data_IF_425482231257
#
_entry.id   IF_425482231257
#
_cell.length_a   1.000
_cell.length_b   1.000
_cell.length_c   1.000
_cell.angle_alpha   90.00
_cell.angle_beta   90.00
_cell.angle_gamma   90.00
#
_symmetry.space_group_name_H-M   'P 1'
#
loop_
_entity.id
_entity.type
_entity.pdbx_description
1 polymer ?
#
# COMPACT_ATOMS: atom_id res chain seq x y z
N UNK A 1 39.49 17.60 -22.29
CA UNK A 1 39.54 16.81 -20.55
C UNK A 1 38.32 17.07 -20.02
N UNK A 2 37.12 16.19 -20.53
CA UNK A 2 35.99 16.62 -19.67
C UNK A 2 36.12 15.58 -18.68
N UNK A 3 35.78 16.67 -17.47
CA UNK A 3 35.78 15.69 -16.26
C UNK A 3 34.71 15.16 -16.41
N UNK A 4 34.32 13.35 -15.90
CA UNK A 4 33.82 12.49 -15.44
C UNK A 4 33.24 12.48 -14.46
N UNK A 5 31.96 12.95 -15.00
CA UNK A 5 30.43 13.06 -13.36
C UNK A 5 31.19 11.99 -12.86
N UNK A 6 31.16 11.83 -11.39
CA UNK A 6 31.34 11.03 -11.07
C UNK A 6 29.81 10.38 -10.35
N UNK A 7 29.26 8.68 -10.99
CA UNK A 7 27.88 8.75 -10.91
C UNK A 7 28.28 8.10 -9.66
N UNK A 8 27.31 8.93 -8.45
CA UNK A 8 27.29 8.33 -6.85
C UNK A 8 26.28 7.30 -7.47
N UNK A 9 27.12 6.28 -6.35
CA UNK A 9 26.65 4.61 -6.42
C UNK A 9 25.36 4.62 -5.90
N UNK A 10 24.45 4.47 -6.69
CA UNK A 10 23.04 4.41 -6.54
C UNK A 10 22.40 3.41 -5.82
N UNK A 11 23.10 1.91 -6.01
CA UNK A 11 22.92 0.55 -4.79
C UNK A 11 24.24 0.13 -4.64
N UNK A 12 24.46 0.19 -3.59
CA UNK A 12 25.70 0.24 -2.44
C UNK A 12 25.39 -0.97 -1.31
N UNK A 13 26.10 -2.02 -1.48
CA UNK A 13 26.22 -3.00 -0.55
C UNK A 13 27.23 -2.19 0.88
N UNK A 14 26.46 -2.67 1.85
CA UNK A 14 26.77 -2.58 3.63
C UNK A 14 28.31 -3.36 3.28
N UNK A 15 29.17 -2.79 3.90
CA UNK A 15 30.76 -3.17 3.64
C UNK A 15 30.55 -3.76 4.76
N UNK A 16 29.84 -3.53 6.35
CA UNK A 16 29.96 -3.86 7.20
C UNK A 16 28.68 -5.06 7.60
N UNK A 17 28.21 -5.13 6.70
CA UNK A 17 27.20 -6.79 6.58
C UNK A 17 28.51 -7.51 6.67
N UNK A 18 27.82 -8.98 7.40
CA UNK A 18 28.15 -10.22 7.00
C UNK A 18 28.30 -10.25 5.45
N UNK A 19 29.49 -11.15 5.35
CA UNK A 19 29.63 -11.41 3.95
C UNK A 19 29.08 -11.98 2.80
N UNK A 20 27.91 -12.68 3.77
CA UNK A 20 27.22 -14.08 3.03
C UNK A 20 25.75 -12.77 2.77
N UNK A 21 25.54 -11.57 3.09
CA UNK A 21 24.43 -10.60 2.92
C UNK A 21 24.66 -9.42 2.36
N UNK A 22 26.35 -9.36 1.73
CA UNK A 22 27.07 -8.22 0.65
C UNK A 22 26.23 -8.54 -0.55
N UNK A 23 25.75 -8.40 -1.11
CA UNK A 23 25.21 -8.27 -2.74
C UNK A 23 26.60 -8.09 -3.68
N UNK A 24 26.68 -8.28 -4.61
CA UNK A 24 27.37 -8.30 -5.89
C UNK A 24 26.57 -7.05 -6.52
N UNK A 25 27.12 -6.16 -6.42
CA UNK A 25 26.36 -4.76 -7.59
C UNK A 25 27.39 -4.99 -9.21
N UNK A 26 26.94 -5.30 -9.92
CA UNK A 26 27.72 -5.05 -11.23
C UNK A 26 26.37 -4.12 -12.58
N UNK A 27 26.93 -3.96 -13.45
CA UNK A 27 26.26 -3.37 -14.14
C UNK A 27 25.93 -4.51 -15.68
N UNK A 28 24.93 -4.29 -16.04
CA UNK A 28 24.41 -5.07 -16.96
C UNK A 28 24.80 -4.17 -18.84
N UNK A 29 25.33 -4.90 -19.57
CA UNK A 29 25.65 -4.58 -20.85
C UNK A 29 25.05 -3.34 -21.31
N UNK A 30 23.61 -2.96 -20.94
CA UNK A 30 23.62 -1.55 -21.29
C UNK A 30 23.14 -0.55 -19.95
N UNK A 31 23.94 -0.57 -18.84
CA UNK A 31 24.34 -0.09 -17.98
C UNK A 31 23.21 -0.01 -16.97
N UNK A 32 22.23 -0.89 -16.70
CA UNK A 32 21.15 -1.00 -15.70
C UNK A 32 22.02 -1.89 -14.94
N UNK A 33 21.71 -1.23 -13.54
CA UNK A 33 22.55 -2.31 -11.97
C UNK A 33 21.88 -3.47 -11.91
N UNK A 34 22.51 -4.58 -12.05
CA UNK A 34 22.91 -6.20 -11.66
C UNK A 34 23.27 -6.70 -10.65
N UNK A 35 22.54 -6.84 -9.65
CA UNK A 35 22.41 -7.19 -8.22
C UNK A 35 22.30 -8.63 -8.47
N UNK A 36 23.92 -9.49 -8.12
CA UNK A 36 23.49 -10.51 -7.85
C UNK A 36 23.37 -10.43 -6.16
N UNK A 37 22.31 -11.35 -6.25
CA UNK A 37 21.47 -11.97 -4.67
C UNK A 37 22.31 -12.85 -4.12
N UNK A 38 22.52 -12.99 -2.22
CA UNK A 38 22.86 -14.00 -2.21
C UNK A 38 22.81 -14.73 -1.81
N UNK A 39 23.58 -15.69 -1.65
CA UNK A 39 22.85 -17.16 -1.08
C UNK A 39 21.51 -17.67 -0.08
N UNK A 40 20.43 -17.88 -0.63
CA UNK A 40 19.71 -18.10 0.13
C UNK A 40 19.84 -18.65 1.26
N UNK A 41 18.72 -18.87 2.67
CA UNK A 41 19.10 -19.79 3.79
C UNK A 41 18.12 -21.03 3.51
N UNK A 42 18.05 -21.62 3.96
CA UNK A 42 17.47 -23.20 4.08
C UNK A 42 15.74 -22.89 4.21
N UNK A 43 15.40 -21.86 4.52
CA UNK A 43 13.91 -21.18 4.69
C UNK A 43 13.61 -20.78 3.12
N UNK A 44 14.47 -20.36 2.06
CA UNK A 44 14.57 -19.64 0.96
C UNK A 44 14.37 -17.86 0.93
N UNK A 45 15.64 -17.62 2.13
CA UNK A 45 15.25 -15.99 1.61
C UNK A 45 16.87 -15.69 1.79
N UNK A 46 17.22 -15.01 0.61
CA UNK A 46 18.15 -14.15 0.22
C UNK A 46 18.22 -12.72 0.80
N UNK A 47 19.27 -12.78 2.01
CA UNK A 47 18.89 -11.67 2.76
C UNK A 47 20.01 -10.94 1.87
N UNK A 48 20.16 -9.51 1.55
CA UNK A 48 21.20 -8.54 1.07
C UNK A 48 20.83 -7.28 1.78
N UNK A 49 22.45 -6.57 2.59
CA UNK A 49 22.35 -5.78 3.31
C UNK A 49 22.82 -4.26 2.31
N UNK A 50 22.71 -3.20 2.49
CA UNK A 50 23.01 -2.49 1.43
C UNK A 50 22.88 -1.06 2.57
N UNK A 51 24.11 -0.25 2.38
CA UNK A 51 24.40 1.58 2.81
C UNK A 51 23.38 2.36 2.18
N UNK A 52 23.05 1.62 0.60
CA UNK A 52 22.36 2.35 -0.10
C UNK A 52 21.61 1.76 -1.01
N UNK A 53 20.36 1.87 -0.89
CA UNK A 53 19.60 1.54 -2.69
C UNK A 53 18.58 1.88 -3.07
N UNK A 54 18.96 2.90 -3.90
CA UNK A 54 18.33 4.17 -4.47
C UNK A 54 18.15 3.14 -6.59
N UNK A 55 17.23 3.34 -6.68
CA UNK A 55 16.93 2.99 -7.83
C UNK A 55 16.99 4.03 -9.54
N UNK A 56 16.99 4.07 -9.87
CA UNK A 56 17.50 5.27 -10.89
C UNK A 56 15.71 5.31 -11.79
N UNK A 57 15.45 5.66 -12.27
CA UNK A 57 14.18 5.71 -14.39
C UNK A 57 14.66 4.13 -14.95
N UNK A 58 16.31 4.36 -15.06
CA UNK A 58 16.47 2.76 -15.89
C UNK A 58 16.50 1.58 -14.98
N UNK A 59 15.97 1.57 -13.96
CA UNK A 59 15.61 0.52 -13.05
C UNK A 59 16.20 -0.09 -12.58
N UNK A 60 16.27 -1.52 -11.86
CA UNK A 60 17.50 -2.37 -11.92
C UNK A 60 17.20 -3.69 -11.85
N UNK A 61 18.06 -4.95 -11.69
CA UNK A 61 17.73 -6.30 -11.97
C UNK A 61 18.12 -7.11 -10.86
N UNK A 62 17.27 -7.74 -9.70
CA UNK A 62 17.47 -8.35 -9.14
C UNK A 62 17.98 -10.01 -9.49
N UNK A 63 19.31 -10.57 -9.47
CA UNK A 63 19.81 -12.06 -10.16
C UNK A 63 19.41 -13.29 -9.17
N UNK A 64 17.93 -13.58 -9.46
CA UNK A 64 18.08 -14.62 -9.22
C UNK A 64 17.81 -16.24 -10.42
N UNK A 65 18.82 -15.96 -11.16
CA UNK A 65 18.90 -17.21 -12.13
C UNK A 65 19.61 -17.83 -11.67
N UNK A 66 19.83 -19.33 -12.26
CA UNK A 66 21.36 -20.10 -12.05
C UNK A 66 21.82 -20.11 -13.14
N UNK A 67 21.51 -19.95 -14.47
CA UNK A 67 21.81 -20.11 -15.79
C UNK A 67 21.62 -18.60 -16.49
N UNK A 68 21.56 -18.20 -17.27
CA UNK A 68 21.25 -17.51 -18.41
C UNK A 68 20.02 -17.05 -18.24
N UNK A 69 19.70 -15.87 -18.08
CA UNK A 69 18.31 -15.91 -18.08
C UNK A 69 17.60 -14.11 -19.12
N UNK A 70 16.70 -14.12 -19.59
CA UNK A 70 15.99 -13.21 -20.34
C UNK A 70 15.46 -11.97 -18.94
N UNK A 71 16.00 -10.61 -19.32
CA UNK A 71 14.85 -9.99 -18.64
C UNK A 71 14.65 -8.57 -19.79
N UNK A 72 13.83 -7.88 -19.30
CA UNK A 72 13.02 -6.93 -19.83
C UNK A 72 14.08 -5.24 -19.72
N UNK A 73 14.78 -5.49 -18.83
CA UNK A 73 15.39 -4.15 -18.99
C UNK A 73 16.61 -4.12 -19.38
N UNK A 74 17.33 -5.23 -19.89
CA UNK A 74 18.46 -5.52 -20.41
C UNK A 74 19.10 -6.84 -21.10
N UNK A 75 17.86 -7.30 -21.55
CA UNK A 75 18.28 -8.33 -22.00
C UNK A 75 19.18 -10.21 -21.71
N UNK A 76 19.13 -10.11 -21.97
CA UNK A 76 20.11 -11.81 -21.20
C UNK A 76 21.09 -11.53 -20.41
N UNK A 77 21.11 -11.53 -18.81
CA UNK A 77 21.98 -11.78 -18.39
C UNK A 77 22.51 -12.78 -17.84
N UNK A 78 23.43 -13.05 -17.50
CA UNK A 78 24.04 -14.02 -16.93
C UNK A 78 23.56 -14.78 -15.88
N UNK A 79 23.66 -16.09 -15.53
CA UNK A 79 23.66 -16.73 -13.95
C UNK A 79 24.26 -16.29 -12.61
N UNK A 80 23.24 -16.07 -12.04
CA UNK A 80 24.19 -15.61 -10.02
C UNK A 80 25.31 -16.51 -10.04
N UNK A 81 26.15 -16.52 -9.66
CA UNK A 81 27.23 -17.31 -9.00
C UNK A 81 27.19 -18.02 -7.91
N UNK A 82 26.03 -17.29 -6.65
CA UNK A 82 26.04 -17.14 -5.68
C UNK A 82 24.97 -18.23 -5.33
N UNK A 83 23.69 -19.01 -6.45
CA UNK A 83 23.18 -19.86 -6.32
C UNK A 83 22.91 -20.99 -6.94
N UNK A 84 24.33 -21.36 -6.62
CA UNK A 84 24.56 -22.77 -6.66
C UNK A 84 23.68 -23.97 -5.97
N UNK A 85 23.59 -23.34 -4.79
CA UNK A 85 22.52 -24.15 -3.83
C UNK A 85 20.75 -24.08 -4.36
N UNK A 86 20.21 -23.29 -4.86
CA UNK A 86 19.15 -22.89 -5.44
C UNK A 86 18.75 -21.25 -5.49
N UNK A 87 17.55 -21.25 -5.62
CA UNK A 87 17.32 -20.03 -6.01
C UNK A 87 16.50 -19.58 -4.72
N UNK A 88 15.98 -18.05 -4.53
CA UNK A 88 15.78 -17.57 -3.59
C UNK A 88 14.19 -17.56 -3.88
N UNK A 89 13.22 -17.83 -2.57
CA UNK A 89 12.07 -17.47 -2.80
C UNK A 89 11.88 -15.67 -2.51
N UNK A 90 12.35 -15.49 -1.55
CA UNK A 90 12.15 -14.17 -0.67
C UNK A 90 13.60 -13.31 -1.20
N UNK A 91 13.44 -12.23 -1.62
CA UNK A 91 14.52 -11.79 -1.52
C UNK A 91 14.63 -10.17 -1.15
N UNK A 92 15.24 -10.43 -0.02
CA UNK A 92 15.02 -8.99 0.98
C UNK A 92 16.56 -8.26 0.85
N UNK A 93 15.73 -7.14 0.63
CA UNK A 93 17.06 -6.50 0.46
C UNK A 93 16.65 -4.78 1.57
N UNK A 94 17.81 -4.84 2.28
CA UNK A 94 17.41 -4.28 3.75
C UNK A 94 18.53 -2.79 3.83
N UNK A 95 18.43 -1.96 3.94
CA UNK A 95 19.16 -0.84 4.31
C UNK A 95 19.42 -0.75 5.66
N UNK A 96 20.74 0.05 5.60
CA UNK A 96 21.31 -0.14 7.02
C UNK A 96 21.84 1.39 7.03
N UNK A 97 21.06 2.70 6.98
CA UNK A 97 20.98 3.85 6.91
C UNK A 97 20.77 4.42 7.31
N UNK A 98 20.54 5.76 8.16
CA UNK A 98 19.74 6.81 8.31
C UNK A 98 19.29 7.51 6.62
N UNK A 99 19.85 7.43 5.33
CA UNK A 99 19.28 7.96 4.72
C UNK A 99 17.62 6.92 3.91
N UNK A 100 16.62 7.61 3.57
CA UNK A 100 15.67 7.08 2.68
C UNK A 100 15.72 6.47 2.01
N UNK A 101 15.30 5.51 1.42
CA UNK A 101 15.16 4.73 0.10
C UNK A 101 14.88 5.62 -1.04
N UNK A 102 15.40 5.79 -2.32
CA UNK A 102 14.84 6.50 -3.56
C UNK A 102 14.28 5.83 -4.35
N UNK A 103 13.36 5.51 -5.33
CA UNK A 103 12.72 4.35 -6.13
C UNK A 103 11.84 5.25 -7.34
N UNK A 104 12.68 5.34 -8.30
CA UNK A 104 12.47 6.28 -9.50
C UNK A 104 12.31 5.25 -10.60
N UNK A 105 12.26 3.90 -10.31
CA UNK A 105 12.08 2.77 -11.48
C UNK A 105 11.81 1.20 -11.17
N UNK A 106 12.01 0.40 -12.32
CA UNK A 106 11.20 -0.62 -12.13
C UNK A 106 12.35 -1.95 -11.52
N UNK A 107 11.90 -2.62 -10.48
CA UNK A 107 12.83 -3.49 -10.06
C UNK A 107 12.46 -4.97 -10.71
N UNK A 108 12.96 -5.28 -11.45
CA UNK A 108 13.32 -6.88 -11.98
C UNK A 108 14.01 -8.13 -11.67
N UNK A 109 12.88 -9.36 -11.28
CA UNK A 109 14.18 -10.60 -10.48
C UNK A 109 14.13 -11.14 -12.08
N UNK A 110 15.50 -11.00 -12.38
CA UNK A 110 16.02 -12.32 -13.19
C UNK A 110 16.02 -13.70 -13.09
N UNK A 111 15.23 -14.70 -13.90
CA UNK A 111 14.98 -16.26 -13.66
C UNK A 111 14.00 -16.28 -12.92
N UNK A 112 13.98 -16.73 -11.49
CA UNK A 112 13.19 -17.85 -10.67
C UNK A 112 12.31 -16.67 -10.41
N UNK A 113 10.51 -15.88 -10.22
CA UNK A 113 9.88 -15.51 -9.53
C UNK A 113 10.06 -15.77 -8.57
N UNK A 114 9.93 -14.69 -7.48
CA UNK A 114 10.23 -14.49 -6.23
C UNK A 114 9.56 -13.29 -5.36
N UNK A 115 9.14 -13.31 -4.39
CA UNK A 115 8.82 -11.93 -3.54
C UNK A 115 9.96 -11.39 -3.08
N UNK A 116 9.75 -9.95 -3.56
CA UNK A 116 10.49 -8.63 -3.31
C UNK A 116 9.70 -7.79 -1.97
N UNK A 117 10.87 -7.92 -1.32
CA UNK A 117 11.16 -7.00 -0.36
C UNK A 117 11.82 -6.02 -0.36
N UNK A 118 11.95 -4.34 -0.45
CA UNK A 118 12.52 -3.15 0.32
C UNK A 118 12.16 -3.00 2.09
N UNK A 119 13.25 -2.87 2.73
CA UNK A 119 13.66 -2.86 4.04
C UNK A 119 14.26 -1.38 4.20
N UNK A 120 13.94 -0.52 4.61
CA UNK A 120 14.83 0.55 4.70
C UNK A 120 14.12 1.61 6.26
N UNK A 121 14.12 1.76 7.54
CA UNK A 121 13.87 1.94 8.64
C UNK A 121 13.78 3.87 8.20
N UNK A 122 14.90 3.83 8.11
CA UNK A 122 14.62 5.51 7.46
C UNK A 122 13.67 6.50 6.59
N UNK A 123 13.06 5.58 5.95
CA UNK A 123 11.74 5.75 4.85
C UNK A 123 11.78 5.34 3.36
N UNK A 124 10.98 5.17 2.96
CA UNK A 124 11.06 4.96 1.36
C UNK A 124 10.10 5.85 0.67
N UNK A 125 10.32 6.50 -0.62
CA UNK A 125 10.08 7.01 -1.55
C UNK A 125 10.11 6.37 -2.97
N UNK A 126 8.68 6.70 -3.49
CA UNK A 126 8.59 5.64 -4.80
C UNK A 126 8.06 6.91 -5.94
N UNK A 127 8.37 6.90 -6.78
CA UNK A 127 8.54 7.56 -7.87
C UNK A 127 8.83 7.57 -9.61
N UNK A 128 7.77 6.74 -9.87
CA UNK A 128 7.34 5.46 -10.68
C UNK A 128 8.63 4.54 -10.86
N UNK A 129 8.08 3.91 -9.27
CA UNK A 129 8.77 2.78 -9.03
C UNK A 129 8.17 1.44 -9.72
N UNK A 130 7.93 0.43 -9.63
CA UNK A 130 7.62 -0.78 -9.94
C UNK A 130 8.35 -2.09 -10.10
N UNK A 131 7.46 -3.58 -10.30
CA UNK A 131 8.09 -4.56 -10.10
C UNK A 131 8.30 -5.51 -11.49
N UNK A 132 9.09 -6.32 -11.69
CA UNK A 132 8.74 -7.08 -12.99
C UNK A 132 9.30 -8.50 -12.22
N UNK A 133 8.29 -9.67 -12.93
CA UNK A 133 8.76 -10.96 -12.61
C UNK A 133 9.00 -11.20 -10.80
N UNK A 134 7.77 -10.29 -10.46
CA UNK A 134 7.51 -10.65 -8.63
C UNK A 134 6.51 -11.17 -8.16
N UNK A 135 6.40 -12.10 -7.41
CA UNK A 135 4.60 -11.73 -7.10
C UNK A 135 4.29 -11.83 -6.12
N UNK A 136 5.52 -11.00 -5.31
CA UNK A 136 4.41 -10.60 -3.77
C UNK A 136 5.92 -8.87 -3.90
N UNK A 137 5.17 -7.87 -3.72
CA UNK A 137 6.24 -6.65 -3.47
C UNK A 137 5.77 -6.56 -2.00
N UNK A 138 7.10 -5.80 -1.56
CA UNK A 138 6.44 -5.16 0.05
C UNK A 138 7.74 -4.10 -0.02
N UNK A 139 7.06 -3.23 0.56
CA UNK A 139 7.88 -2.04 0.84
C UNK A 139 7.82 -1.74 2.11
N UNK A 140 8.55 -1.76 3.11
CA UNK A 140 8.75 -1.60 4.85
C UNK A 140 9.66 -0.58 5.21
N UNK A 141 8.70 0.03 6.31
CA UNK A 141 10.23 0.88 7.28
C UNK A 141 10.25 0.01 8.38
N UNK A 142 9.88 -0.86 8.71
CA UNK A 142 10.20 -2.50 9.67
C UNK A 142 11.05 -2.65 9.62
N UNK A 143 11.83 -2.74 10.56
CA UNK A 143 12.75 -4.02 10.97
C UNK A 143 13.22 -5.31 10.70
N UNK A 144 13.44 -5.41 9.38
CA UNK A 144 13.19 -7.36 9.13
C UNK A 144 13.70 -7.94 10.68
N UNK A 145 13.16 -9.15 11.16
CA UNK A 145 13.14 -10.18 12.24
C UNK A 145 13.42 -11.53 11.61
N UNK A 146 14.02 -12.34 12.19
CA UNK A 146 14.93 -13.37 11.58
C UNK A 146 14.55 -14.62 12.85
N UNK A 147 14.17 -16.11 12.45
CA UNK A 147 14.54 -16.81 13.38
C UNK A 147 15.71 -17.69 13.28
N UNK A 148 16.37 -18.47 14.14
CA UNK A 148 17.57 -18.98 14.46
C UNK A 148 17.69 -20.05 12.83
N UNK A 149 17.31 -20.19 11.76
CA UNK A 149 16.91 -21.28 10.97
C UNK A 149 17.20 -19.99 9.49
N UNK A 150 17.28 -18.50 9.69
CA UNK A 150 17.40 -17.66 8.72
C UNK A 150 15.89 -17.40 7.93
N UNK A 151 14.45 -18.18 8.56
CA UNK A 151 13.60 -17.78 7.67
C UNK A 151 12.96 -16.10 8.59
N UNK A 152 12.41 -15.44 7.65
CA UNK A 152 11.90 -13.93 8.13
C UNK A 152 10.71 -14.64 9.07
N UNK A 153 10.34 -14.07 9.94
CA UNK A 153 9.29 -14.29 10.82
C UNK A 153 8.24 -12.84 10.54
N UNK A 154 8.39 -11.68 10.63
CA UNK A 154 7.96 -10.55 11.31
C UNK A 154 9.03 -9.23 10.93
N UNK A 155 8.00 -8.15 10.65
CA UNK A 155 8.13 -6.93 10.64
C UNK A 155 8.40 -6.02 12.26
N UNK A 156 8.84 -5.47 12.57
CA UNK A 156 9.14 -4.57 13.31
C UNK A 156 8.73 -3.05 13.39
N UNK A 157 8.42 -2.33 13.36
CA UNK A 157 7.83 -1.10 12.68
C UNK A 157 7.96 0.06 13.89
N UNK A 158 9.13 1.15 13.38
CA UNK A 158 8.70 2.21 15.03
C UNK A 158 8.27 3.16 14.54
N UNK A 159 8.98 3.57 13.21
CA UNK A 159 9.45 4.72 12.44
C UNK A 159 9.16 4.56 11.12
N UNK A 160 9.73 6.06 10.21
CA UNK A 160 9.78 6.07 8.96
C UNK A 160 8.62 6.23 8.68
N UNK A 161 8.55 6.94 7.07
CA UNK A 161 7.42 7.14 6.07
C UNK A 161 7.18 6.23 4.84
N UNK A 162 6.63 5.97 4.19
CA UNK A 162 6.50 5.58 2.83
C UNK A 162 5.69 6.50 1.65
N UNK A 163 6.30 7.32 0.61
CA UNK A 163 5.84 8.14 0.28
C UNK A 163 5.37 7.87 -1.35
N UNK A 164 4.45 8.18 -1.57
CA UNK A 164 4.20 7.38 -2.86
C UNK A 164 3.98 8.84 -3.87
N UNK A 165 5.29 9.71 -4.76
CA UNK A 165 5.39 10.93 -5.86
C UNK A 165 4.91 10.31 -6.66
N UNK A 166 4.98 11.16 -7.45
CA UNK A 166 5.38 11.70 -9.21
C UNK A 166 4.28 10.62 -10.05
N UNK A 167 4.94 9.98 -10.47
CA UNK A 167 4.28 9.40 -11.41
C UNK A 167 3.69 7.65 -10.93
N UNK A 168 4.26 7.80 -9.35
CA UNK A 168 3.56 6.58 -8.63
C UNK A 168 3.77 5.45 -8.79
N UNK A 169 3.56 4.60 -8.21
CA UNK A 169 3.77 3.16 -8.14
C UNK A 169 2.79 1.72 -8.94
N UNK A 170 3.46 1.19 -9.95
CA UNK A 170 3.06 0.34 -10.57
C UNK A 170 3.25 -0.71 -10.18
N UNK A 171 2.48 -1.59 -9.65
CA UNK A 171 2.49 -2.88 -8.77
C UNK A 171 1.75 -4.17 -9.89
N UNK A 172 0.96 -3.66 -10.62
CA UNK A 172 0.11 -4.64 -11.40
C UNK A 172 0.69 -6.42 -11.75
N UNK A 173 2.16 -6.34 -12.45
CA UNK A 173 2.71 -7.54 -12.18
C UNK A 173 2.78 -8.26 -11.43
N UNK A 174 2.72 -7.73 -9.77
CA UNK A 174 2.68 -8.63 -8.68
C UNK A 174 1.00 -8.70 -8.48
N UNK A 175 1.01 -10.16 -7.66
CA UNK A 175 -0.25 -10.97 -7.41
C UNK A 175 -0.74 -9.92 -5.74
N UNK A 176 0.33 -9.85 -4.85
CA UNK A 176 0.07 -9.14 -3.89
C UNK A 176 0.94 -7.86 -3.71
N UNK A 177 0.70 -6.38 -3.15
CA UNK A 177 1.43 -5.39 -2.53
C UNK A 177 1.25 -5.03 -1.62
N UNK A 178 2.13 -4.92 -0.40
CA UNK A 178 2.22 -4.55 0.71
C UNK A 178 3.24 -3.21 0.79
N UNK A 179 2.57 -2.13 2.34
CA UNK A 179 3.12 -1.19 2.61
C UNK A 179 3.22 -1.33 3.99
N UNK A 180 4.62 -1.37 4.57
CA UNK A 180 4.50 -1.68 5.95
C UNK A 180 5.29 -0.45 6.51
N UNK A 181 4.64 0.55 7.32
CA UNK A 181 5.28 1.59 7.85
C UNK A 181 4.81 2.09 8.67
N UNK A 182 5.19 3.20 9.40
CA UNK A 182 4.83 4.06 10.43
C UNK A 182 3.43 4.65 9.82
N UNK A 183 3.81 5.55 8.95
CA UNK A 183 3.62 6.14 7.81
C UNK A 183 3.24 6.47 6.30
N UNK A 184 1.93 6.54 6.33
CA UNK A 184 2.08 6.31 4.44
C UNK A 184 1.70 7.53 3.72
N UNK A 185 2.23 8.31 2.87
CA UNK A 185 1.57 9.52 2.12
C UNK A 185 1.60 8.99 1.02
N UNK A 186 0.76 9.49 0.17
CA UNK A 186 -0.15 9.22 -1.41
C UNK A 186 -0.40 10.20 -2.12
N UNK A 187 0.82 10.97 -3.04
CA UNK A 187 0.64 12.16 -3.54
C UNK A 187 0.06 11.82 -5.16
N UNK A 188 0.88 10.49 -5.00
CA UNK A 188 0.44 10.26 -6.55
C UNK A 188 -0.75 8.71 -6.76
N UNK A 189 -0.73 8.10 -8.26
CA UNK A 189 -1.58 6.94 -8.28
C UNK A 189 -0.70 5.59 -7.59
N UNK A 190 -1.20 4.64 -6.89
CA UNK A 190 -0.64 3.04 -6.56
C UNK A 190 -1.92 2.22 -7.38
N UNK A 191 -0.96 1.66 -8.49
CA UNK A 191 -1.90 0.38 -8.76
C UNK A 191 -1.37 -1.05 -8.35
N UNK A 192 -2.43 -2.17 -8.53
CA UNK A 192 -1.93 -3.19 -7.58
C UNK A 192 -3.20 -4.39 -8.26
N UNK A 193 -2.73 -5.62 -7.97
CA UNK A 193 -3.76 -6.34 -7.44
C UNK A 193 -4.57 -6.55 -6.25
N UNK A 194 -3.66 -7.18 -5.38
CA UNK A 194 -4.41 -7.02 -3.81
C UNK A 194 -3.20 -6.03 -3.03
N UNK A 195 -3.70 -4.91 -2.64
CA UNK A 195 -2.89 -4.48 -1.94
C UNK A 195 -3.71 -4.19 -0.55
N UNK A 196 -2.62 -4.25 0.29
CA UNK A 196 -2.36 -4.21 1.88
C UNK A 196 -1.60 -2.30 2.71
N UNK A 197 -1.94 -2.28 3.34
CA UNK A 197 -1.69 -0.76 4.31
C UNK A 197 -1.25 -0.74 5.29
N UNK A 198 -0.38 -1.20 5.79
CA UNK A 198 -0.29 -1.10 7.40
C UNK A 198 0.55 -0.65 8.09
N UNK A 199 -0.16 1.07 8.80
CA UNK A 199 0.04 2.25 9.40
C UNK A 199 0.92 1.55 10.94
N UNK A 200 1.21 2.46 11.58
CA UNK A 200 1.53 2.96 13.03
C UNK A 200 2.45 1.28 13.52
N UNK A 201 3.16 1.90 14.90
CA UNK A 201 4.29 0.75 15.56
C UNK A 201 3.63 -0.21 15.62
N UNK A 202 4.13 -1.12 15.35
CA UNK A 202 3.33 -2.87 15.40
C UNK A 202 4.49 -3.91 15.07
N UNK A 203 3.96 -4.98 15.32
CA UNK A 203 4.56 -5.92 15.32
C UNK A 203 3.97 -6.42 14.31
N UNK A 204 4.56 -6.91 12.67
CA UNK A 204 3.54 -7.13 11.61
C UNK A 204 4.10 -8.39 10.69
N UNK A 205 3.29 -9.44 10.84
CA UNK A 205 3.62 -10.43 10.32
C UNK A 205 4.04 -10.50 8.20
N UNK A 206 4.50 -11.26 7.95
CA UNK A 206 4.33 -11.38 6.75
C UNK A 206 3.67 -10.93 5.36
N UNK A 207 2.45 -11.75 5.89
CA UNK A 207 1.19 -11.22 5.08
C UNK A 207 0.65 -9.81 5.51
N UNK A 208 1.48 -9.23 6.09
CA UNK A 208 0.99 -7.75 6.41
C UNK A 208 0.12 -7.32 7.63
N UNK A 209 -0.38 -8.26 8.39
CA UNK A 209 -1.46 -7.72 9.38
C UNK A 209 -0.48 -7.61 10.74
N UNK A 210 -0.61 -6.84 11.66
CA UNK A 210 -0.45 -6.49 12.79
C UNK A 210 -0.67 -7.59 13.53
N UNK A 211 0.46 -7.97 14.16
CA UNK A 211 0.09 -8.90 15.61
C UNK A 211 0.14 -8.65 16.65
N UNK A 212 0.76 -7.44 16.92
CA UNK A 212 0.96 -6.52 17.86
C UNK A 212 1.43 -5.18 18.17
N UNK A 213 0.65 -4.15 18.87
CA UNK A 213 1.26 -2.85 18.78
C UNK A 213 2.34 -2.71 19.83
N UNK A 214 3.23 -1.88 18.95
CA UNK A 214 4.86 -1.13 19.60
C UNK A 214 4.44 0.15 20.05
N UNK A 215 4.71 0.53 20.92
CA UNK A 215 4.91 2.21 21.87
C UNK A 215 5.76 2.93 20.67
N UNK A 216 5.39 3.80 20.39
CA UNK A 216 5.64 5.23 19.72
C UNK A 216 6.90 5.71 19.91
N UNK A 217 8.22 6.00 18.97
CA UNK A 217 9.32 6.54 19.69
C UNK A 217 8.75 7.86 19.59
N UNK A 218 9.63 8.43 21.10
CA UNK A 218 9.14 9.81 21.52
C UNK A 218 9.75 10.78 20.76
N UNK A 219 9.26 11.78 20.11
CA UNK A 219 9.94 12.88 19.57
C UNK A 219 9.42 13.03 18.25
N UNK A 220 8.98 12.02 17.43
CA UNK A 220 8.33 11.74 16.11
C UNK A 220 6.55 12.18 16.47
N UNK A 221 6.17 13.09 15.95
CA UNK A 221 4.57 12.96 16.03
C UNK A 221 3.77 13.53 15.09
N UNK A 222 3.64 12.32 13.87
CA UNK A 222 3.05 12.82 12.62
C UNK A 222 1.47 12.74 13.21
N UNK A 223 0.80 13.51 11.98
CA UNK A 223 -0.64 13.96 12.43
C UNK A 223 -1.82 13.11 12.05
N UNK A 224 -1.45 11.77 11.11
CA UNK A 224 -2.16 11.69 10.28
C UNK A 224 -1.32 10.04 10.02
N UNK A 225 -1.69 8.70 10.03
CA UNK A 225 -1.07 7.36 9.53
C UNK A 225 -1.16 7.24 8.31
N UNK A 226 -2.27 7.86 7.36
CA UNK A 226 -2.03 7.54 6.14
C UNK A 226 -2.96 8.33 5.62
N UNK A 227 -1.89 9.17 4.43
CA UNK A 227 -2.72 10.29 4.07
C UNK A 227 -2.27 10.52 2.13
N UNK A 228 -3.74 10.74 2.00
CA UNK A 228 -3.87 10.40 0.71
C UNK A 228 -4.42 11.59 -0.41
N UNK A 229 -3.63 12.31 -0.85
CA UNK A 229 -4.01 13.46 -2.03
C UNK A 229 -4.77 14.05 -2.57
N UNK A 230 -5.68 14.97 -3.26
CA UNK A 230 -6.30 14.59 -4.28
C UNK A 230 -5.70 14.42 -5.29
N UNK A 231 -4.06 14.48 -5.51
CA UNK A 231 -3.91 13.83 -6.41
C UNK A 231 -3.38 12.24 -6.41
N UNK A 232 -3.33 11.72 -5.50
CA UNK A 232 -3.25 10.79 -5.06
C UNK A 232 -4.48 9.24 -5.04
N UNK A 233 -3.98 8.25 -5.15
CA UNK A 233 -5.16 7.33 -5.41
C UNK A 233 -4.62 6.07 -4.96
N UNK A 234 -5.53 4.52 -4.51
CA UNK A 234 -4.96 3.52 -4.66
C UNK A 234 -6.20 2.95 -5.73
N UNK A 235 -5.79 2.09 -6.91
CA UNK A 235 -6.56 1.40 -7.16
C UNK A 235 -5.71 -0.30 -7.41
N UNK A 236 -6.89 -0.73 -7.33
CA UNK A 236 -7.09 -2.18 -6.40
C UNK A 236 -7.84 -3.47 -6.99
N UNK A 237 -7.84 -4.15 -7.15
CA UNK A 237 -8.88 -5.67 -6.98
C UNK A 237 -9.34 -5.94 -5.78
N UNK A 238 -8.49 -5.78 -5.13
CA UNK A 238 -8.71 -5.54 -3.26
C UNK A 238 -8.33 -4.74 -2.47
N UNK A 239 -8.51 -3.83 -1.26
CA UNK A 239 -7.70 -2.73 -0.98
C UNK A 239 -7.86 -3.05 0.40
N UNK A 240 -6.73 -3.31 1.78
CA UNK A 240 -7.03 -3.47 3.18
C UNK A 240 -6.14 -2.17 3.69
N UNK A 241 -6.65 -1.45 3.92
CA UNK A 241 -5.82 -0.19 5.44
C UNK A 241 -6.13 -0.73 6.79
N UNK A 242 -4.90 -0.83 7.73
CA UNK A 242 -4.70 -1.17 8.76
C UNK A 242 -3.87 0.13 9.41
N UNK A 243 -4.69 1.26 10.09
CA UNK A 243 -3.82 2.23 11.38
C UNK A 243 -4.15 1.45 12.33
N UNK A 244 -2.64 1.23 13.03
CA UNK A 244 -2.49 0.78 14.77
C UNK A 244 -2.28 1.97 15.71
N UNK A 245 -1.49 3.02 15.20
CA UNK A 245 -1.48 4.32 15.96
C UNK A 245 -2.49 4.67 16.76
N UNK A 246 -2.82 4.26 18.06
CA UNK A 246 -4.07 4.80 18.81
C UNK A 246 -4.10 6.71 18.69
N UNK A 247 -4.83 7.26 17.72
CA UNK A 247 -5.37 8.54 17.85
C UNK A 247 -5.05 9.50 16.50
N UNK A 248 -3.91 8.25 15.68
CA UNK A 248 -3.81 8.86 14.28
C UNK A 248 -4.36 8.68 13.46
N UNK A 249 -5.07 9.32 12.79
CA UNK A 249 -6.17 9.04 11.52
C UNK A 249 -5.75 8.33 10.20
N UNK A 250 -6.35 8.20 9.27
CA UNK A 250 -6.63 8.06 7.63
C UNK A 250 -6.83 9.27 7.51
N UNK A 251 -6.28 10.06 6.86
CA UNK A 251 -7.09 11.32 5.87
C UNK A 251 -6.96 10.66 4.09
N UNK A 252 -8.30 11.07 3.54
CA UNK A 252 -8.22 10.63 2.07
C UNK A 252 -9.20 11.47 1.58
N UNK A 253 -8.47 12.57 0.80
CA UNK A 253 -9.13 13.17 -0.56
C UNK A 253 -8.37 12.75 -1.43
N UNK A 254 -7.87 11.92 -2.18
CA UNK A 254 -8.31 11.03 -3.35
C UNK A 254 -9.29 9.88 -3.95
N UNK A 255 -8.94 9.29 -4.53
CA UNK A 255 -9.80 7.94 -4.87
C UNK A 255 -9.08 6.53 -4.55
N UNK A 256 -9.78 5.74 -3.45
CA UNK A 256 -9.36 4.43 -3.21
C UNK A 256 -10.37 3.24 -4.04
N UNK A 257 -9.86 2.64 -4.96
CA UNK A 257 -10.98 2.40 -5.37
C UNK A 257 -10.78 0.96 -6.16
N UNK A 258 -11.61 -0.09 -5.19
CA UNK A 258 -11.32 -1.48 -4.88
C UNK A 258 -12.08 -2.33 -6.25
N UNK A 259 -11.85 -2.64 -7.44
CA UNK A 259 -12.63 -3.03 -8.03
C UNK A 259 -13.17 -4.49 -8.45
N UNK A 260 -12.62 -6.00 -7.34
CA UNK A 260 -13.18 -7.19 -8.13
C UNK A 260 -13.27 -8.06 -6.52
N UNK A 261 -12.86 -7.21 -5.41
CA UNK A 261 -13.05 -7.44 -3.56
C UNK A 261 -13.01 -6.98 -2.65
N UNK A 262 -13.18 -6.37 -1.78
CA UNK A 262 -13.46 -5.81 -0.63
C UNK A 262 -12.53 -4.39 -0.83
N UNK A 263 -13.02 -3.26 -0.13
CA UNK A 263 -12.30 -2.27 0.43
C UNK A 263 -12.39 -2.30 1.74
N UNK A 264 -11.79 -2.41 2.69
CA UNK A 264 -11.42 -2.16 3.84
C UNK A 264 -10.41 -1.20 4.74
N UNK A 265 -11.19 -0.51 5.40
CA UNK A 265 -10.17 0.31 6.52
C UNK A 265 -11.02 0.29 7.86
N UNK A 266 -9.82 -0.20 8.25
CA UNK A 266 -9.45 -0.11 10.09
C UNK A 266 -8.58 0.73 10.23
N UNK A 267 -8.97 1.80 11.25
CA UNK A 267 -8.25 2.62 11.91
C UNK A 267 -8.42 2.84 13.46
N UNK A 268 -7.46 2.85 14.45
CA UNK A 268 -7.70 3.47 15.87
C UNK A 268 -7.14 4.74 15.83
N UNK A 269 -8.02 5.33 15.52
CA UNK A 269 -8.48 6.83 15.33
C UNK A 269 -9.70 7.14 14.32
N UNK A 270 -9.59 8.49 13.89
CA UNK A 270 -10.29 9.49 12.60
C UNK A 270 -9.93 8.83 11.64
N UNK A 271 -11.14 8.71 10.86
CA UNK A 271 -10.89 8.66 9.18
C UNK A 271 -11.77 9.83 8.88
N UNK A 272 -10.99 10.43 8.24
CA UNK A 272 -11.45 11.66 6.92
C UNK A 272 -11.34 11.46 5.94
N UNK A 273 -12.68 11.42 5.10
CA UNK A 273 -13.02 11.32 3.81
C UNK A 273 -13.51 12.55 3.26
N UNK A 274 -12.35 13.40 2.33
CA UNK A 274 -13.08 14.29 1.30
C UNK A 274 -13.38 14.12 0.17
N UNK A 275 -12.82 12.57 -0.26
CA UNK A 275 -12.65 12.05 -1.52
C UNK A 275 -13.53 10.84 -1.90
N UNK A 276 -12.80 9.50 -2.43
CA UNK A 276 -13.41 8.88 -2.74
C UNK A 276 -13.13 7.56 -2.28
N UNK A 277 -13.90 6.57 -1.20
CA UNK A 277 -13.62 5.35 -1.09
C UNK A 277 -14.72 4.27 -1.53
N UNK A 278 -14.50 3.74 -2.59
CA UNK A 278 -15.42 2.73 -3.53
C UNK A 278 -15.29 1.56 -3.57
N UNK A 279 -15.70 0.62 -3.75
CA UNK A 279 -15.58 -0.92 -3.98
C UNK A 279 -16.98 -1.32 -5.42
N UNK A 280 -16.72 -2.18 -6.00
CA UNK A 280 -16.92 -2.77 -6.82
C UNK A 280 -17.73 -4.35 -6.56
N UNK A 281 -17.51 -4.23 -4.59
CA UNK A 281 -18.74 -5.33 -4.21
C UNK A 281 -18.36 -4.67 -2.67
N UNK A 282 -18.12 -4.90 -1.53
CA UNK A 282 -18.54 -4.39 -0.21
C UNK A 282 -17.22 -3.52 -0.03
N UNK A 283 -17.73 -2.44 0.72
CA UNK A 283 -16.96 -1.69 1.34
C UNK A 283 -17.46 -1.77 3.08
N UNK A 284 -15.95 -2.26 4.36
CA UNK A 284 -15.75 -2.10 5.16
C UNK A 284 -15.38 -0.87 5.79
N UNK A 285 -15.74 0.02 6.79
CA UNK A 285 -15.22 0.94 7.27
C UNK A 285 -15.15 0.62 9.16
N UNK A 286 -14.12 0.98 9.74
CA UNK A 286 -14.12 0.61 10.78
C UNK A 286 -13.32 1.77 11.64
N UNK A 287 -13.61 2.81 12.16
CA UNK A 287 -12.93 3.48 13.38
C UNK A 287 -13.14 3.35 14.93
N UNK A 288 -12.17 3.22 15.85
CA UNK A 288 -12.41 3.53 16.80
C UNK A 288 -12.59 4.85 17.18
N UNK A 289 -12.58 6.31 16.73
CA UNK A 289 -12.83 7.63 17.22
C UNK A 289 -13.93 8.05 16.84
N UNK A 290 -14.21 8.56 15.47
CA UNK A 290 -14.87 9.08 14.16
C UNK A 290 -14.58 8.68 13.06
N UNK A 291 -16.18 8.86 12.01
CA UNK A 291 -15.36 8.85 10.60
C UNK A 291 -16.43 10.48 9.98
N UNK A 292 -15.48 10.88 9.64
CA UNK A 292 -16.06 12.34 8.79
C UNK A 292 -16.04 12.21 7.38
N UNK A 293 -16.90 12.17 6.99
CA UNK A 293 -17.16 12.16 5.51
C UNK A 293 -18.38 12.95 4.63
N UNK A 294 -16.98 13.85 3.94
CA UNK A 294 -17.85 15.36 2.80
C UNK A 294 -17.85 14.78 1.44
N UNK A 295 -17.05 13.32 1.30
CA UNK A 295 -16.71 13.11 0.00
C UNK A 295 -17.87 11.86 -0.38
N UNK A 296 -17.52 10.77 -1.00
CA UNK A 296 -18.43 9.98 -1.25
C UNK A 296 -17.66 8.44 -0.62
N UNK A 297 -18.42 7.60 0.01
CA UNK A 297 -18.32 6.29 0.37
C UNK A 297 -19.25 5.23 -0.31
N UNK A 298 -18.78 4.70 -0.84
CA UNK A 298 -19.96 3.67 -1.68
C UNK A 298 -19.90 1.90 -1.45
N UNK A 299 -20.39 0.94 -1.91
CA UNK A 299 -20.21 0.21 -2.38
C UNK A 299 -21.24 -0.44 -3.54
N UNK A 300 -20.76 -1.34 -3.87
CA UNK A 300 -22.01 -2.09 -4.77
C UNK A 300 -23.31 -2.79 -4.53
N UNK A 301 -22.23 -3.88 -2.96
CA UNK A 301 -23.03 -4.71 -2.82
C UNK A 301 -23.20 -4.06 -1.26
N UNK A 302 -22.31 -4.40 -0.18
CA UNK A 302 -22.75 -4.15 1.33
C UNK A 302 -21.68 -2.71 1.54
N UNK A 303 -22.34 -1.94 1.92
CA UNK A 303 -21.58 -1.17 3.15
C UNK A 303 -22.05 -1.08 4.39
N UNK A 304 -20.52 -1.48 5.10
CA UNK A 304 -20.47 -1.39 6.43
C UNK A 304 -19.79 -0.12 7.37
N UNK A 305 -20.21 0.16 8.06
CA UNK A 305 -19.40 1.54 9.03
C UNK A 305 -19.79 1.46 10.72
N UNK A 306 -18.78 0.93 11.24
CA UNK A 306 -18.58 1.05 12.43
C UNK A 306 -17.42 1.69 13.19
N UNK A 307 -17.94 2.78 14.11
CA UNK A 307 -17.81 3.81 14.84
C UNK A 307 -18.48 4.24 15.93
N UNK A 308 -17.92 4.67 17.18
CA UNK A 308 -18.42 4.88 18.55
C UNK A 308 -19.32 6.39 17.81
N UNK A 309 -20.66 6.90 18.37
CA UNK A 309 -21.09 8.15 18.43
C UNK A 309 -20.27 8.48 18.46
N UNK A 310 -20.32 10.57 17.56
CA UNK A 310 -20.83 10.50 16.41
C UNK A 310 -20.53 9.92 15.43
N UNK A 311 -21.14 9.58 13.84
CA UNK A 311 -20.88 9.99 13.02
C UNK A 311 -21.46 11.59 11.85
N UNK A 312 -20.46 11.72 11.05
CA UNK A 312 -20.90 13.44 10.67
C UNK A 312 -20.88 12.97 8.54
N UNK A 313 -21.47 12.94 8.35
CA UNK A 313 -21.68 13.53 6.50
C UNK A 313 -22.04 14.05 6.27
N UNK A 314 -21.94 15.32 5.68
CA UNK A 314 -21.95 16.00 4.90
C UNK A 314 -23.33 15.47 4.10
N UNK A 315 -24.84 16.18 4.15
CA UNK A 315 -25.65 16.04 3.30
C UNK A 315 -25.45 16.89 2.02
N UNK A 316 -26.23 15.68 0.81
CA UNK A 316 -25.99 16.69 -0.87
C UNK A 316 -26.74 17.65 -0.97
N UNK A 317 -26.26 19.18 -1.41
CA UNK A 317 -27.46 20.11 -0.90
C UNK A 317 -28.35 18.93 -1.85
N UNK A 318 -29.63 19.83 -0.88
CA UNK A 318 -31.26 18.61 -1.12
C UNK A 318 -31.98 19.60 -2.26
N UNK A 319 -31.41 20.57 -2.84
CA UNK A 319 -32.22 21.39 -3.70
C UNK A 319 -31.57 20.92 -5.26
N UNK A 320 -32.45 20.44 -5.83
CA UNK A 320 -32.67 20.02 -7.24
C UNK A 320 -32.42 21.66 -7.88
N UNK A 321 -31.69 21.74 -9.20
CA UNK A 321 -31.54 23.44 -10.22
C UNK A 321 -33.35 23.17 -10.50
N UNK A 322 -33.77 24.36 -10.43
CA UNK A 322 -35.07 24.95 -10.56
C UNK A 322 -35.35 25.11 -12.06
N UNK A 323 -35.76 23.78 -12.88
CA UNK A 323 -35.91 23.66 -14.32
C UNK A 323 -37.10 24.20 -14.01
N UNK A 324 -37.56 25.18 -14.50
CA UNK A 324 -38.93 26.08 -14.93
C UNK A 324 -39.62 25.42 -16.27
N UNK A 325 -40.33 24.62 -16.65
CA UNK A 325 -40.72 24.47 -18.16
C UNK A 325 -41.79 24.30 -17.93
N UNK A 326 -42.79 25.01 -18.98
CA UNK A 326 -44.18 25.89 -18.84
C UNK A 326 -45.09 24.07 -19.01
N UNK A 327 -46.15 23.94 -18.14
CA UNK A 327 -47.03 23.21 -18.47
C UNK A 327 -48.04 23.03 -19.29
N UNK A 328 -48.33 22.11 -20.00
CA UNK A 328 -49.65 21.86 -20.76
C UNK A 328 -50.90 20.80 -19.90
N UNK A 329 -51.58 21.47 -19.31
CA UNK A 329 -53.54 20.74 -18.83
C UNK A 329 -53.27 19.39 -19.55
N UNK A 330 -53.98 18.20 -19.04
CA UNK A 330 -54.90 18.10 -18.07
C UNK A 330 -55.10 17.09 -18.23
N UNK A 331 -55.65 16.60 -16.56
CA UNK A 331 -56.82 15.41 -16.36
C UNK A 331 -56.56 15.06 -14.42
N UNK A 332 -58.13 15.11 -13.87
CA UNK A 332 -58.21 14.69 -12.89
C UNK A 332 -58.26 13.73 -12.37
N UNK A 333 -57.79 13.11 -11.21
CA UNK A 333 -58.29 11.84 -10.44
C UNK A 333 -58.38 11.72 -9.29
N UNK A 334 -59.71 11.91 -8.53
CA UNK A 334 -59.39 12.05 -6.98
C UNK A 334 -59.39 10.85 -6.16
N UNK A 335 -58.73 10.26 -5.06
CA UNK A 335 -58.89 9.78 -3.76
C UNK A 335 -58.48 9.78 -2.74
N UNK A 336 -59.46 10.21 -1.59
CA UNK A 336 -58.55 10.48 -0.22
C UNK A 336 -58.49 9.11 0.35
N UNK A 337 -57.18 9.67 1.74
CA UNK A 337 -57.85 9.33 3.22
C UNK A 337 -56.46 9.67 4.67
N UNK A 338 -57.07 9.96 5.42
CA UNK A 338 -56.76 10.54 6.02
C UNK A 338 -55.62 9.33 7.31
N UNK A 339 -54.95 10.17 8.05
CA UNK A 339 -53.63 9.31 9.05
C UNK A 339 -54.95 9.56 10.49
N UNK A 340 -54.49 9.14 12.19
CA UNK A 340 -53.42 9.15 12.78
C UNK A 340 -52.69 7.99 13.74
N UNK A 341 -51.78 8.20 14.18
CA UNK A 341 -50.90 9.04 15.66
C UNK A 341 -50.71 7.90 16.91
N UNK A 342 -49.78 8.31 17.51
CA UNK A 342 -49.76 7.96 18.99
C UNK A 342 -48.90 6.73 19.30
N UNK A 343 -47.79 5.99 20.47
CA UNK A 343 -46.92 7.00 21.54
C UNK A 343 -45.89 5.83 21.75
N UNK A 344 -44.98 6.08 23.01
CA UNK A 344 -43.70 5.38 22.52
C UNK A 344 -43.07 4.58 23.76
N UNK A 345 -41.60 3.93 23.38
CA UNK A 345 -40.22 3.39 24.12
C UNK A 345 -40.18 2.17 25.00
N UNK A 346 -39.43 1.56 25.84
CA UNK A 346 -37.95 1.89 25.68
C UNK A 346 -36.64 1.28 24.85
N UNK A 347 -35.30 1.33 24.05
CA UNK A 347 -34.22 0.79 24.58
C UNK A 347 -33.58 -0.31 23.99
N UNK A 348 -32.94 -0.65 23.07
CA UNK A 348 -31.68 -1.46 22.81
C UNK A 348 -30.96 -1.10 21.86
N UNK A 349 -29.47 -1.49 22.00
CA UNK A 349 -28.49 -1.04 21.04
C UNK A 349 -28.45 -1.46 19.79
N UNK A 350 -28.48 -0.15 19.08
CA UNK A 350 -28.42 0.12 17.90
C UNK A 350 -27.35 -0.56 16.95
N UNK A 351 -27.13 -2.12 16.28
CA UNK A 351 -26.36 -2.08 14.89
C UNK A 351 -26.98 -1.57 13.87
N UNK A 352 -26.96 -0.69 13.29
CA UNK A 352 -27.15 0.10 12.05
C UNK A 352 -26.92 -1.38 10.67
N UNK A 353 -27.60 -2.30 10.37
CA UNK A 353 -27.41 -2.68 9.14
C UNK A 353 -28.20 -2.13 8.06
N UNK A 354 -27.43 -1.43 7.49
CA UNK A 354 -28.13 -0.48 6.31
C UNK A 354 -27.72 -1.19 4.74
N UNK A 355 -28.93 -2.22 4.64
CA UNK A 355 -28.60 -2.38 3.38
C UNK A 355 -29.54 -1.90 2.35
N UNK A 356 -28.64 -1.07 1.64
CA UNK A 356 -29.07 -0.13 0.41
C UNK A 356 -28.94 -1.32 -0.92
N UNK A 357 -29.94 -2.14 -1.73
CA UNK A 357 -29.66 -2.33 -3.00
C UNK A 357 -29.78 -1.49 -3.48
N UNK A 358 -28.53 -1.48 -4.60
CA UNK A 358 -28.57 -0.61 -5.71
C UNK A 358 -29.37 -0.82 -6.62
N UNK A 359 -30.57 -0.18 -7.30
CA UNK A 359 -31.00 0.16 -8.13
C UNK A 359 -30.08 0.00 -9.82
N UNK A 360 -30.43 -1.45 -10.56
CA UNK A 360 -29.91 -1.64 -11.83
C UNK A 360 -31.29 -0.75 -12.77
N UNK A 361 -30.19 0.47 -13.24
CA UNK A 361 -31.20 1.12 -14.52
C UNK A 361 -31.10 0.02 -15.51
N UNK A 362 -32.07 -0.30 -16.58
CA UNK A 362 -32.15 -1.00 -17.34
C UNK A 362 -31.78 -0.13 -18.91
#
# INVERSE_FOLDING_TARGET
MTITGIATAQVVADPHAPGQQRPTVLAAPNGTPLIHIQTPSPAGVSRNTYQQFDITPQGAILNNARTPAQTHLAGTVQGNPWLAAGTAKIILNEVNSSTPTQLHGSMEVAGARAQLIIANPSGITCNGCGVINAHQLTLTTGTPVFNTRGALEHYRVQGGAIQIDGLGLDSHSADYTALIARTVQLNAGLWAHTLQTTTGPATVALDGHPTASLPATPGDRPTVALDVSALGGMYAGKITLIGTEHGLGVRNAGQLSATSAPLTVTVDGLLENTGRLQSATDTQLNATAEVNNSGLISAAQTLTLHTPPPLTTAAAPSTPPAWTSPAPAWITAAATSNKPASNPSPSRPNTWTTRTRAALAS
#
